data_IF_944300749354
#
_entry.id   IF_944300749354
#
_cell.length_a   1.000
_cell.length_b   1.000
_cell.length_c   1.000
_cell.angle_alpha   90.00
_cell.angle_beta   90.00
_cell.angle_gamma   90.00
#
_symmetry.space_group_name_H-M   'P 1'
#
loop_
_entity.id
_entity.type
_entity.pdbx_description
1 polymer ?
#
# COMPACT_ATOMS: atom_id res chain seq x y z
N UNK A 1 -68.42 1.24 -15.58
CA UNK A 1 -66.99 2.02 -16.06
C UNK A 1 -66.09 1.90 -15.08
N UNK A 2 -65.47 0.39 -14.73
CA UNK A 2 -64.16 -0.01 -14.06
C UNK A 2 -63.66 1.24 -14.33
N UNK A 3 -63.01 2.05 -12.98
CA UNK A 3 -61.50 2.71 -12.72
C UNK A 3 -60.10 1.99 -12.68
N UNK A 4 -59.60 1.24 -13.71
CA UNK A 4 -58.53 1.12 -12.91
C UNK A 4 -57.29 2.43 -13.29
N UNK A 5 -56.71 1.90 -11.60
CA UNK A 5 -55.92 2.93 -11.11
C UNK A 5 -54.59 2.29 -10.96
N UNK A 6 -53.56 2.18 -12.25
CA UNK A 6 -52.17 2.22 -12.47
C UNK A 6 -51.15 2.44 -11.65
N UNK A 7 -50.90 2.23 -10.25
CA UNK A 7 -50.40 2.93 -9.73
C UNK A 7 -48.60 2.76 -10.09
N UNK A 8 -48.04 3.38 -10.96
CA UNK A 8 -46.62 3.64 -11.58
C UNK A 8 -45.68 4.25 -10.32
N UNK A 9 -44.67 3.42 -10.39
CA UNK A 9 -43.53 3.30 -9.44
C UNK A 9 -42.95 4.47 -10.15
N UNK A 10 -43.14 5.78 -9.24
CA UNK A 10 -42.06 6.85 -9.69
C UNK A 10 -40.90 6.91 -9.03
N UNK A 11 -39.70 6.40 -9.75
CA UNK A 11 -38.28 6.07 -9.16
C UNK A 11 -37.88 7.71 -9.09
N UNK A 12 -37.95 7.84 -7.58
CA UNK A 12 -37.49 9.61 -7.13
C UNK A 12 -35.99 9.38 -7.68
N UNK A 13 -35.43 10.44 -8.20
CA UNK A 13 -33.92 10.17 -8.29
C UNK A 13 -33.51 10.91 -7.16
N UNK A 14 -32.80 9.98 -6.46
CA UNK A 14 -32.57 10.64 -5.04
C UNK A 14 -30.37 11.78 -5.56
N UNK A 15 -30.42 12.54 -4.93
CA UNK A 15 -29.17 13.29 -5.16
C UNK A 15 -27.69 12.57 -5.75
N UNK A 16 -27.11 12.76 -6.58
CA UNK A 16 -25.95 11.70 -6.98
C UNK A 16 -25.48 11.50 -5.53
N UNK A 17 -25.16 10.97 -4.79
CA UNK A 17 -24.22 10.54 -3.61
C UNK A 17 -22.62 9.44 -4.34
N UNK A 18 -21.43 10.87 -4.47
CA UNK A 18 -20.32 10.15 -5.08
C UNK A 18 -20.23 8.49 -4.48
N UNK A 19 -20.35 7.84 -5.27
CA UNK A 19 -19.94 6.25 -5.00
C UNK A 19 -18.56 6.62 -4.39
N UNK A 20 -18.03 5.94 -3.23
CA UNK A 20 -16.73 5.72 -2.90
C UNK A 20 -16.37 5.08 -4.25
N UNK A 21 -14.66 5.45 -4.20
CA UNK A 21 -14.16 4.77 -4.83
C UNK A 21 -13.88 3.26 -4.76
N UNK A 22 -13.80 2.80 -6.02
CA UNK A 22 -14.01 1.32 -5.74
C UNK A 22 -12.94 0.33 -5.14
N UNK A 23 -12.95 -0.18 -4.16
CA UNK A 23 -12.23 -1.04 -3.57
C UNK A 23 -11.65 -2.50 -4.44
N UNK A 24 -10.95 -2.86 -4.27
CA UNK A 24 -10.73 -4.46 -4.36
C UNK A 24 -10.13 -5.03 -3.49
N UNK A 25 -11.27 -5.97 -4.01
CA UNK A 25 -11.28 -7.27 -2.70
C UNK A 25 -10.14 -8.08 -2.84
N UNK A 26 -9.45 -7.66 -1.76
CA UNK A 26 -8.23 -8.71 -1.83
C UNK A 26 -7.27 -9.12 -0.25
N UNK A 27 -6.77 -10.14 0.06
CA UNK A 27 -6.32 -10.19 1.18
C UNK A 27 -5.50 -9.22 1.72
N UNK A 28 -5.49 -8.53 2.69
CA UNK A 28 -5.11 -8.07 3.23
C UNK A 28 -3.48 -8.25 3.75
N UNK A 29 -3.23 -9.92 3.91
CA UNK A 29 -2.21 -10.38 4.26
C UNK A 29 -0.91 -10.61 3.53
N UNK A 30 -1.54 -10.94 1.75
CA UNK A 30 -0.82 -11.18 1.12
C UNK A 30 0.31 -10.15 0.21
N UNK A 31 1.48 -9.51 0.85
CA UNK A 31 3.02 -9.01 0.08
C UNK A 31 3.77 -9.84 -0.96
N UNK A 32 4.54 -8.51 -1.34
CA UNK A 32 5.86 -9.40 -2.20
C UNK A 32 7.00 -8.18 -1.35
N UNK A 33 7.82 -9.46 -1.50
CA UNK A 33 9.29 -9.12 -1.28
C UNK A 33 10.08 -8.54 -2.70
N UNK A 34 10.13 -7.55 -3.40
CA UNK A 34 10.77 -7.14 -4.50
C UNK A 34 10.86 -5.77 -4.78
N UNK A 35 11.64 -5.42 -5.52
CA UNK A 35 11.77 -3.82 -5.94
C UNK A 35 11.07 -3.58 -6.78
N UNK A 36 9.49 -3.59 -7.35
CA UNK A 36 8.45 -3.30 -7.54
C UNK A 36 8.31 -1.75 -7.89
N UNK A 37 8.30 -1.21 -9.06
CA UNK A 37 9.17 -0.08 -9.79
C UNK A 37 8.40 0.13 -10.85
N UNK A 38 7.99 -0.56 -11.53
CA UNK A 38 6.85 -0.57 -13.00
C UNK A 38 5.30 -0.53 -12.75
N UNK A 39 4.96 0.49 -13.04
CA UNK A 39 3.34 0.47 -13.44
C UNK A 39 2.81 -0.64 -13.92
N UNK A 40 3.21 -1.05 -14.53
CA UNK A 40 2.53 -2.51 -15.62
C UNK A 40 2.67 -3.73 -14.27
N UNK A 41 3.62 -4.00 -13.60
CA UNK A 41 3.93 -4.89 -12.73
C UNK A 41 2.86 -4.69 -11.18
N UNK A 42 2.49 -3.41 -11.04
CA UNK A 42 1.76 -3.01 -9.92
C UNK A 42 0.23 -3.31 -10.37
N UNK A 43 0.22 -3.30 -11.58
CA UNK A 43 -1.58 -3.08 -12.28
C UNK A 43 -1.53 -4.52 -12.60
N UNK A 44 -0.73 -5.57 -13.06
CA UNK A 44 -0.86 -7.24 -12.85
C UNK A 44 -0.95 -7.58 -11.34
N UNK A 45 -0.42 -6.89 -10.27
CA UNK A 45 -0.72 -7.68 -8.93
C UNK A 45 -1.69 -6.75 -8.35
N UNK A 46 -2.08 -6.15 -8.42
CA UNK A 46 -2.78 -4.97 -7.32
C UNK A 46 -4.25 -5.93 -7.29
N UNK A 47 -4.93 -6.88 -8.09
CA UNK A 47 -5.96 -7.81 -7.39
C UNK A 47 -5.86 -8.61 -6.38
N UNK A 48 -4.36 -9.20 -6.14
CA UNK A 48 -3.78 -10.14 -5.05
C UNK A 48 -3.23 -9.48 -3.79
N UNK A 49 -1.95 -8.12 -4.64
CA UNK A 49 -1.34 -8.30 -3.60
C UNK A 49 -1.78 -6.97 -2.70
N UNK A 50 -1.66 -6.60 -1.76
CA UNK A 50 -2.25 -5.59 -0.88
C UNK A 50 -0.71 -4.11 -0.13
N UNK A 51 0.25 -5.07 0.02
CA UNK A 51 1.48 -4.46 0.05
C UNK A 51 3.11 -4.95 -0.38
N UNK A 52 4.20 -4.36 -0.66
CA UNK A 52 5.41 -4.88 -0.60
C UNK A 52 6.71 -3.92 -0.08
N UNK A 53 7.07 -4.46 -0.23
CA UNK A 53 8.86 -4.13 0.39
C UNK A 53 9.98 -4.32 -0.16
N UNK A 54 10.95 -3.48 -0.39
CA UNK A 54 12.28 -3.71 -1.13
C UNK A 54 13.49 -3.82 -0.69
N UNK A 55 13.70 -3.53 0.42
CA UNK A 55 14.66 -3.82 1.68
C UNK A 55 15.35 -2.82 2.17
N UNK A 56 15.02 -1.64 1.24
CA UNK A 56 15.03 -0.40 1.73
C UNK A 56 13.92 0.69 2.04
N UNK A 57 14.44 2.07 2.49
CA UNK A 57 13.17 2.57 3.32
C UNK A 57 12.34 3.64 2.66
N UNK A 58 13.13 3.49 1.24
CA UNK A 58 11.96 4.15 0.01
C UNK A 58 11.66 3.35 -1.00
N UNK A 59 10.79 3.58 -2.03
CA UNK A 59 10.37 3.57 -3.70
C UNK A 59 10.79 4.23 -4.32
N UNK A 60 10.95 3.82 -5.50
CA UNK A 60 11.23 4.75 -7.35
C UNK A 60 9.81 4.40 -7.73
N UNK A 61 8.92 3.70 -7.17
CA UNK A 61 7.55 3.48 -8.02
C UNK A 61 6.39 4.73 -7.82
N UNK A 62 5.88 5.13 -8.67
CA UNK A 62 4.82 6.10 -8.71
C UNK A 62 4.24 6.37 -7.56
N UNK A 63 4.33 7.60 -7.30
CA UNK A 63 3.72 8.49 -6.17
C UNK A 63 2.40 8.04 -5.45
N UNK A 64 1.53 8.05 -6.69
CA UNK A 64 -0.17 7.84 -6.40
C UNK A 64 0.20 6.38 -6.29
N UNK A 65 0.94 5.19 -6.33
CA UNK A 65 0.62 3.23 -5.95
C UNK A 65 -0.13 3.24 -4.93
N UNK A 66 -0.73 4.02 -3.97
CA UNK A 66 -1.83 3.48 -3.14
C UNK A 66 -3.15 3.74 -4.12
N UNK A 67 -3.03 5.14 -3.93
CA UNK A 67 -4.70 5.37 -4.54
C UNK A 67 -4.86 4.41 -6.04
N UNK A 68 -3.89 4.25 -6.65
CA UNK A 68 -3.90 3.88 -8.45
C UNK A 68 -4.52 2.19 -8.13
N UNK A 69 -3.47 1.47 -7.06
CA UNK A 69 -3.35 0.07 -7.37
C UNK A 69 -3.78 -0.62 -5.83
N UNK A 70 -4.63 0.54 -4.99
CA UNK A 70 -4.32 0.20 -3.89
C UNK A 70 -3.14 -0.91 -2.80
N UNK A 71 -2.41 -0.48 -2.92
CA UNK A 71 -1.27 -1.05 -2.42
C UNK A 71 -0.13 -0.54 -1.70
N UNK A 72 0.49 -0.94 -0.59
CA UNK A 72 1.00 -0.02 0.06
C UNK A 72 2.15 -0.38 0.01
N UNK A 73 3.62 0.47 -0.01
CA UNK A 73 4.83 0.36 0.20
C UNK A 73 5.44 0.27 2.26
N UNK A 74 5.82 -1.08 2.30
CA UNK A 74 6.45 -0.77 3.64
C UNK A 74 7.66 -0.83 3.55
N UNK A 75 8.13 0.87 4.10
CA UNK A 75 9.46 0.62 4.02
C UNK A 75 10.55 0.01 4.96
N UNK A 76 12.09 -0.51 5.18
CA UNK A 76 12.94 -0.90 5.55
C UNK A 76 14.38 -0.58 5.83
N UNK A 77 14.66 -0.16 7.38
CA UNK A 77 15.91 -0.16 7.93
C UNK A 77 16.39 -1.67 7.80
N UNK A 78 17.19 -1.67 7.05
CA UNK A 78 17.73 -3.32 6.59
C UNK A 78 18.86 -3.50 7.68
N UNK A 79 19.71 -3.05 8.48
CA UNK A 79 20.58 -3.39 9.42
C UNK A 79 20.97 -2.20 10.05
N UNK A 80 21.99 -1.78 10.55
CA UNK A 80 23.19 -0.98 11.02
C UNK A 80 23.13 0.13 9.73
N UNK A 81 22.53 1.44 10.42
CA UNK A 81 22.47 2.52 8.99
C UNK A 81 23.20 3.98 10.23
N UNK A 82 23.53 5.04 8.88
CA UNK A 82 24.26 5.67 9.48
C UNK A 82 23.03 6.63 9.75
N UNK A 83 23.11 8.46 10.86
CA UNK A 83 22.60 9.09 10.81
C UNK A 83 21.65 9.80 9.96
N UNK A 84 22.15 10.03 9.03
CA UNK A 84 21.83 10.26 7.77
C UNK A 84 20.93 9.71 7.16
N UNK A 85 20.47 8.33 7.47
CA UNK A 85 19.25 7.56 7.30
C UNK A 85 18.24 7.40 7.48
N UNK A 86 18.77 7.75 9.32
CA UNK A 86 17.24 7.77 10.16
C UNK A 86 16.76 9.20 9.50
N UNK A 87 17.43 9.95 9.18
CA UNK A 87 16.91 11.69 9.15
C UNK A 87 15.92 11.59 7.31
N UNK A 88 16.49 10.72 6.75
CA UNK A 88 16.28 10.59 5.29
C UNK A 88 14.80 9.69 5.17
N UNK A 89 14.71 8.76 6.26
CA UNK A 89 13.44 7.41 6.14
C UNK A 89 12.94 8.56 7.42
N UNK A 90 13.09 9.20 8.40
CA UNK A 90 11.88 10.76 8.98
C UNK A 90 11.24 11.27 8.16
N UNK A 91 11.91 11.67 7.25
CA UNK A 91 11.19 12.95 6.35
C UNK A 91 10.48 11.96 5.03
N UNK A 92 10.73 11.20 5.09
CA UNK A 92 9.81 10.00 3.92
C UNK A 92 8.46 9.36 4.57
N UNK A 93 8.74 8.88 5.94
CA UNK A 93 7.58 8.37 6.83
C UNK A 93 6.60 9.92 6.56
N UNK A 94 7.25 11.35 7.11
CA UNK A 94 6.16 11.97 7.24
C UNK A 94 6.16 13.02 6.17
N UNK A 95 5.58 12.49 5.40
CA UNK A 95 5.67 13.02 3.47
C UNK A 95 4.33 11.73 2.96
N UNK A 96 4.75 10.82 3.88
CA UNK A 96 3.81 8.95 3.54
C UNK A 96 2.27 9.07 4.25
N UNK A 97 1.47 9.73 4.75
CA UNK A 97 0.88 9.63 6.12
C UNK A 97 0.06 8.04 5.93
N UNK A 98 0.12 7.45 4.49
CA UNK A 98 -0.43 6.17 4.39
C UNK A 98 0.51 5.05 5.15
N UNK A 99 1.76 5.67 5.54
CA UNK A 99 3.00 4.45 6.12
C UNK A 99 2.53 4.28 7.47
N UNK A 100 1.73 3.00 7.68
CA UNK A 100 1.89 2.65 9.24
C UNK A 100 2.85 1.59 9.69
N UNK A 101 3.82 0.85 9.06
CA UNK A 101 4.16 0.03 9.23
C UNK A 101 6.14 0.23 8.72
N UNK A 102 7.20 -0.05 9.90
CA UNK A 102 8.30 -0.28 9.57
C UNK A 102 9.33 -1.37 9.63
N UNK A 103 9.62 -2.06 8.39
CA UNK A 103 10.51 -2.93 9.01
C UNK A 103 12.16 -2.68 8.88
N UNK A 104 12.48 -3.74 10.23
CA UNK A 104 13.86 -3.32 10.37
C UNK A 104 14.89 -4.93 10.55
N UNK A 105 15.76 -4.55 9.99
CA UNK A 105 16.74 -5.65 11.06
C UNK A 105 16.65 -6.66 9.70
N UNK A 106 17.36 -7.04 8.75
CA UNK A 106 16.58 -8.04 7.54
C UNK A 106 18.12 -9.50 7.97
N UNK A 107 17.65 -10.39 8.55
CA UNK A 107 18.62 -11.90 8.83
C UNK A 107 19.27 -11.33 9.74
N UNK A 108 19.46 -10.54 10.81
CA UNK A 108 20.65 -9.99 11.34
C UNK A 108 21.38 -11.16 12.09
N UNK A 109 21.07 -12.37 11.94
CA UNK A 109 22.15 -13.60 11.95
C UNK A 109 22.93 -14.12 11.06
N UNK A 110 22.53 -13.49 10.16
CA UNK A 110 23.64 -14.68 8.57
C UNK A 110 24.18 -13.10 8.26
N UNK A 111 25.33 -13.89 8.31
CA UNK A 111 26.81 -12.67 8.16
C UNK A 111 26.84 -11.94 6.59
N UNK A 112 26.17 -12.82 5.78
CA UNK A 112 26.13 -12.01 4.87
C UNK A 112 24.75 -11.06 4.67
N UNK A 113 24.19 -10.45 5.95
CA UNK A 113 22.73 -9.66 5.52
C UNK A 113 23.28 -8.82 6.81
N UNK A 114 22.44 -8.52 7.40
CA UNK A 114 22.37 -7.38 8.27
C UNK A 114 23.86 -7.63 9.27
N UNK A 115 24.10 -8.76 9.73
CA UNK A 115 25.26 -9.20 10.59
C UNK A 115 24.79 -8.74 11.45
N UNK A 116 24.34 -8.83 12.53
CA UNK A 116 24.01 -7.87 13.89
C UNK A 116 23.95 -9.21 15.26
N UNK A 117 24.83 -8.86 16.48
CA UNK A 117 24.49 -9.72 17.35
C UNK A 117 23.32 -9.39 18.42
N UNK A 118 22.69 -10.12 18.95
CA UNK A 118 21.96 -9.98 19.73
C UNK A 118 21.91 -8.15 20.77
N UNK A 119 22.91 -8.18 21.19
CA UNK A 119 23.57 -6.75 22.06
C UNK A 119 23.81 -5.82 21.20
N UNK A 120 24.10 -5.56 19.79
CA UNK A 120 24.32 -4.40 18.91
C UNK A 120 22.63 -3.71 18.73
#
# INVERSE_FOLDING_TARGET
MLILITSGCGKKESPTQSDPPAQIEKSAKRGLAYDLTQPADLEALKSGVSWWYNWYFKTTAASDYNDTYQMEFIPMLWGRNASTDYTQLKNFILSHPEIEYLLVLNEPNLTDQANLTPDV
#
